data_IF_036509083939
#
_entry.id   IF_036509083939
#
_cell.length_a   1.000
_cell.length_b   1.000
_cell.length_c   1.000
_cell.angle_alpha   90.00
_cell.angle_beta   90.00
_cell.angle_gamma   90.00
#
_symmetry.space_group_name_H-M   'P 1'
#
loop_
_entity.id
_entity.type
_entity.pdbx_description
1 polymer ?
#
# COMPACT_ATOMS: atom_id res chain seq x y z
N UNK A 1 -11.61 -20.18 -5.28
CA UNK A 1 -12.73 -19.51 -4.27
C UNK A 1 -13.49 -19.62 -4.84
N UNK A 2 -14.66 -20.20 -4.67
CA UNK A 2 -15.96 -20.09 -4.46
C UNK A 2 -16.45 -18.49 -4.94
N UNK A 3 -17.23 -18.04 -5.40
CA UNK A 3 -18.05 -16.50 -5.58
C UNK A 3 -18.62 -16.50 -4.59
N UNK A 4 -19.13 -17.66 -3.42
CA UNK A 4 -20.18 -17.50 -2.86
C UNK A 4 -19.26 -17.49 -1.21
N UNK A 5 -17.65 -17.90 -1.28
CA UNK A 5 -16.96 -17.87 -0.28
C UNK A 5 -16.20 -16.49 -0.65
N UNK A 6 -16.21 -15.81 -2.07
CA UNK A 6 -15.41 -14.51 -2.12
C UNK A 6 -16.23 -13.64 -1.47
N UNK A 7 -17.55 -13.89 -2.06
CA UNK A 7 -18.26 -12.60 -1.20
C UNK A 7 -18.83 -12.83 0.49
N UNK A 8 -18.31 -13.84 1.06
CA UNK A 8 -18.89 -13.98 2.67
C UNK A 8 -17.53 -13.25 3.23
N UNK A 9 -16.18 -13.27 2.52
CA UNK A 9 -14.99 -12.94 3.11
C UNK A 9 -15.19 -11.44 2.57
N UNK A 10 -15.57 -10.69 1.57
CA UNK A 10 -15.84 -9.05 1.77
C UNK A 10 -16.68 -9.20 2.76
N UNK A 11 -18.22 -9.54 2.67
CA UNK A 11 -18.99 -8.90 3.72
C UNK A 11 -18.38 -9.07 4.89
N UNK A 12 -17.72 -10.14 5.92
CA UNK A 12 -17.27 -10.26 7.04
C UNK A 12 -16.05 -8.79 7.16
N UNK A 13 -15.23 -8.50 5.76
CA UNK A 13 -13.87 -7.70 5.69
C UNK A 13 -14.75 -6.31 6.09
N UNK A 14 -15.74 -5.95 5.42
CA UNK A 14 -16.52 -4.88 5.48
C UNK A 14 -17.59 -4.39 6.74
N UNK A 15 -17.84 -5.53 7.11
CA UNK A 15 -18.97 -5.58 8.50
C UNK A 15 -17.25 -4.81 10.10
N UNK A 16 -16.28 -5.75 9.98
CA UNK A 16 -15.09 -5.37 10.83
C UNK A 16 -14.78 -3.64 10.55
N UNK A 17 -14.34 -3.52 9.22
CA UNK A 17 -13.79 -1.86 9.08
C UNK A 17 -15.05 -1.03 9.28
N UNK A 18 -16.21 -1.19 9.02
CA UNK A 18 -17.02 -0.02 9.45
C UNK A 18 -17.32 -0.17 10.69
N UNK A 19 -16.90 -1.34 11.49
CA UNK A 19 -17.19 -1.10 13.14
C UNK A 19 -15.37 -0.07 13.57
N UNK A 20 -14.88 -0.14 12.63
CA UNK A 20 -13.07 0.33 13.51
C UNK A 20 -12.19 -0.76 13.43
N UNK A 21 -12.61 -1.80 13.33
CA UNK A 21 -11.82 -2.79 13.78
C UNK A 21 -10.65 -3.04 12.17
N UNK A 22 -9.16 -3.42 12.70
CA UNK A 22 -8.16 -3.61 11.88
C UNK A 22 -8.47 -5.23 11.20
N UNK A 23 -8.31 -5.03 9.57
CA UNK A 23 -8.32 -6.85 9.18
C UNK A 23 -7.10 -6.59 8.67
N UNK A 24 -6.71 -8.00 8.90
CA UNK A 24 -5.27 -8.57 7.66
C UNK A 24 -5.74 -9.55 6.36
N UNK A 25 -5.05 -8.74 5.52
CA UNK A 25 -5.34 -8.77 4.29
C UNK A 25 -3.80 -9.45 3.49
N UNK A 26 -3.96 -10.35 2.37
CA UNK A 26 -2.88 -10.99 1.66
C UNK A 26 -2.72 -9.38 0.46
N UNK A 27 -1.42 -9.42 -0.07
CA UNK A 27 -1.13 -8.90 -1.37
C UNK A 27 -0.52 -9.53 -1.98
N UNK A 28 -0.92 -8.45 -3.67
CA UNK A 28 -0.03 -9.61 -4.61
C UNK A 28 1.14 -9.93 -4.74
N UNK A 29 1.99 -11.14 -4.94
CA UNK A 29 3.17 -11.22 -4.69
C UNK A 29 3.98 -9.64 -5.78
N UNK A 30 4.73 -9.31 -5.16
CA UNK A 30 5.45 -10.29 -3.84
C UNK A 30 5.47 -9.40 -2.72
N UNK A 31 4.72 -9.06 -2.45
CA UNK A 31 4.43 -8.19 -1.36
C UNK A 31 3.62 -9.49 -0.13
N UNK A 32 4.40 -9.04 1.10
CA UNK A 32 3.87 -9.67 2.47
C UNK A 32 2.22 -9.20 2.69
N UNK A 33 1.43 -9.66 3.56
CA UNK A 33 0.46 -8.99 4.41
C UNK A 33 0.53 -8.24 4.95
N UNK A 34 -0.63 -7.38 4.69
CA UNK A 34 -0.86 -5.73 5.34
C UNK A 34 -2.06 -5.74 6.44
N UNK A 35 -1.58 -5.19 7.26
CA UNK A 35 -2.89 -4.88 8.23
C UNK A 35 -3.69 -3.44 7.40
N UNK A 36 -5.05 -3.59 7.41
CA UNK A 36 -5.94 -2.49 7.06
C UNK A 36 -6.81 -1.90 8.28
N UNK A 37 -6.98 -0.62 8.33
CA UNK A 37 -8.38 -0.27 8.94
C UNK A 37 -8.88 1.32 8.87
N UNK A 38 -10.02 1.47 8.53
CA UNK A 38 -10.39 3.21 8.42
C UNK A 38 -9.70 3.84 9.47
N UNK A 39 -9.08 3.68 10.49
CA UNK A 39 -8.29 4.67 11.38
C UNK A 39 -7.23 4.13 11.73
N UNK A 40 -6.10 5.23 11.90
CA UNK A 40 -4.55 4.67 12.13
C UNK A 40 -4.52 4.21 13.21
N UNK A 41 -5.35 4.50 13.92
CA UNK A 41 -5.42 3.64 15.69
C UNK A 41 -5.73 2.68 16.06
N UNK A 42 -6.42 1.99 14.68
CA UNK A 42 -6.74 0.41 14.94
C UNK A 42 -5.47 -0.25 14.45
N UNK A 43 -5.18 0.33 13.11
CA UNK A 43 -3.56 -0.82 12.76
C UNK A 43 -2.75 -0.51 14.17
N UNK A 44 -2.38 0.76 14.52
CA UNK A 44 -1.12 1.04 15.69
C UNK A 44 -1.88 0.21 16.80
N UNK A 45 -2.79 -0.44 17.19
CA UNK A 45 -3.28 -1.31 18.27
C UNK A 45 -2.79 -2.49 17.89
N UNK A 46 -3.41 -2.59 16.52
CA UNK A 46 -2.90 -4.42 16.01
C UNK A 46 -1.58 -4.86 16.26
N UNK A 47 -0.73 -3.89 15.60
CA UNK A 47 1.00 -3.54 15.89
C UNK A 47 1.85 -3.55 16.79
N UNK A 48 0.49 -3.39 18.25
CA UNK A 48 1.48 -2.94 19.47
C UNK A 48 2.09 -1.93 19.59
N UNK A 49 1.91 -0.62 18.76
CA UNK A 49 2.66 0.55 18.63
C UNK A 49 1.86 1.89 18.93
N UNK A 50 2.85 2.72 19.58
CA UNK A 50 2.20 4.09 19.95
C UNK A 50 1.03 4.30 19.18
N UNK A 51 0.24 4.89 19.61
CA UNK A 51 -1.54 4.93 18.94
C UNK A 51 -1.30 6.13 17.65
N UNK A 52 -0.55 6.88 18.19
CA UNK A 52 -0.27 8.36 16.96
C UNK A 52 0.71 8.12 15.71
N UNK A 53 1.71 6.76 15.97
CA UNK A 53 2.34 6.19 14.90
C UNK A 53 2.26 6.42 13.62
N UNK A 54 2.86 7.01 12.56
CA UNK A 54 2.20 7.39 11.36
C UNK A 54 2.19 5.90 10.46
N UNK A 55 0.58 6.17 9.01
CA UNK A 55 0.26 4.57 9.01
C UNK A 55 0.59 5.37 7.49
N UNK A 56 0.66 4.36 6.33
CA UNK A 56 0.26 5.06 4.94
C UNK A 56 -0.93 5.06 4.79
N UNK A 57 -1.47 6.16 3.80
CA UNK A 57 -2.90 5.85 3.53
C UNK A 57 -2.94 5.23 2.17
N UNK A 58 -4.05 4.33 1.80
CA UNK A 58 -4.26 3.69 0.70
C UNK A 58 -5.25 4.15 -0.17
N UNK A 59 -4.45 4.99 -1.16
CA UNK A 59 -5.14 5.53 -2.70
C UNK A 59 -5.37 4.43 -3.51
N UNK A 60 -6.90 4.31 -3.60
CA UNK A 60 -7.48 3.31 -4.90
C UNK A 60 -7.46 3.94 -5.72
N UNK A 61 -7.39 5.49 -6.31
CA UNK A 61 -7.15 6.48 -7.11
C UNK A 61 -6.28 7.38 -7.45
N UNK A 62 -5.19 7.03 -7.99
CA UNK A 62 -4.13 7.87 -8.04
C UNK A 62 -4.22 9.23 -8.77
N UNK A 63 -5.45 9.33 -9.47
CA UNK A 63 -5.99 10.82 -10.11
C UNK A 63 -6.27 11.60 -9.20
N UNK A 64 -7.21 10.93 -8.07
CA UNK A 64 -7.90 11.96 -7.46
C UNK A 64 -6.88 12.61 -6.48
N UNK A 65 -5.62 12.41 -6.17
CA UNK A 65 -5.00 13.15 -5.26
C UNK A 65 -3.98 14.09 -6.11
N UNK A 66 -3.45 13.99 -7.32
CA UNK A 66 -2.96 14.47 -8.59
C UNK A 66 -3.27 16.27 -8.16
N UNK A 67 -4.49 16.76 -7.71
CA UNK A 67 -4.42 18.35 -7.56
C UNK A 67 -3.96 18.60 -5.68
N UNK A 68 -4.08 17.53 -5.05
CA UNK A 68 -3.38 17.54 -3.77
C UNK A 68 -1.89 17.96 -3.63
N UNK A 69 -1.49 17.31 -4.40
CA UNK A 69 0.10 16.81 -4.17
C UNK A 69 1.01 17.88 -5.31
N UNK A 70 2.49 17.97 -5.19
CA UNK A 70 3.05 18.71 -5.77
C UNK A 70 3.73 17.83 -6.76
N UNK A 71 3.35 17.31 -7.94
CA UNK A 71 3.73 16.68 -9.38
C UNK A 71 3.97 17.54 -10.73
N UNK A 72 5.30 17.69 -11.34
CA UNK A 72 4.68 17.76 -12.90
C UNK A 72 3.95 16.79 -13.45
N UNK A 73 3.71 17.33 -14.83
CA UNK A 73 2.69 16.14 -15.94
C UNK A 73 3.32 15.80 -15.90
N UNK A 74 4.52 15.11 -16.03
CA UNK A 74 5.47 13.53 -16.38
C UNK A 74 5.26 12.76 -15.00
N UNK A 75 5.61 13.48 -13.89
CA UNK A 75 4.90 12.69 -12.35
C UNK A 75 4.01 12.12 -12.03
N UNK A 76 2.74 13.15 -12.54
CA UNK A 76 1.58 12.69 -12.52
C UNK A 76 0.97 11.80 -13.39
N UNK A 77 1.49 11.76 -14.36
CA UNK A 77 1.37 10.61 -15.52
C UNK A 77 2.00 9.10 -14.87
N UNK A 78 3.40 8.97 -14.26
CA UNK A 78 3.86 8.34 -13.64
C UNK A 78 3.40 7.93 -12.16
N UNK A 79 2.62 8.33 -11.32
CA UNK A 79 2.26 8.08 -9.99
C UNK A 79 0.98 7.15 -9.75
N UNK A 80 -0.07 6.39 -10.87
CA UNK A 80 -0.67 6.03 -10.86
C UNK A 80 -0.03 4.40 -11.17
N UNK A 81 0.87 4.32 -12.16
CA UNK A 81 1.82 3.31 -12.24
C UNK A 81 2.33 2.71 -11.12
N UNK A 82 3.20 3.82 -10.96
CA UNK A 82 4.45 3.70 -9.47
C UNK A 82 3.51 3.06 -8.08
N UNK A 83 2.33 3.33 -7.84
CA UNK A 83 1.31 3.09 -6.37
C UNK A 83 0.40 1.74 -6.89
N UNK A 84 0.03 1.73 -8.32
CA UNK A 84 -1.05 0.54 -8.57
C UNK A 84 -0.24 -0.43 -9.49
N UNK A 85 0.51 -0.25 -10.60
CA UNK A 85 1.16 -1.49 -10.90
C UNK A 85 2.54 -2.40 -10.23
N UNK A 86 3.16 -1.04 -10.15
CA UNK A 86 4.43 -1.40 -9.12
C UNK A 86 4.19 -2.19 -7.74
N UNK A 87 3.52 -1.22 -6.78
CA UNK A 87 3.27 -1.40 -5.48
C UNK A 87 3.80 -1.09 -4.99
N UNK A 88 4.76 0.27 -4.94
CA UNK A 88 5.47 1.03 -4.28
C UNK A 88 4.85 1.61 -2.85
N UNK A 89 5.26 1.74 -2.26
CA UNK A 89 4.89 2.83 -1.21
C UNK A 89 5.88 4.15 -1.88
N UNK A 90 4.84 5.56 -1.67
CA UNK A 90 5.26 6.59 -2.26
C UNK A 90 4.95 7.58 -0.97
N UNK A 91 6.45 8.63 -0.69
CA UNK A 91 6.24 9.57 -0.35
C UNK A 91 6.26 10.88 -1.15
N UNK A 92 5.34 11.76 -0.80
CA UNK A 92 5.08 13.08 -1.85
C UNK A 92 5.00 14.01 -0.98
N UNK A 93 5.36 15.45 -1.40
CA UNK A 93 5.03 16.63 -1.33
C UNK A 93 3.74 16.86 -1.26
N UNK A 94 2.97 16.81 -0.28
CA UNK A 94 1.28 18.04 -0.58
C UNK A 94 2.11 19.56 -0.62
N UNK A 95 0.77 20.05 -1.70
CA UNK A 95 0.58 21.25 -1.95
C UNK A 95 0.76 22.37 -1.01
N UNK A 96 1.86 23.21 -1.02
CA UNK A 96 1.88 24.48 -0.35
C UNK A 96 0.69 25.46 -0.36
N UNK A 97 -0.35 25.39 -1.30
CA UNK A 97 -1.15 26.19 -1.72
C UNK A 97 -2.67 25.96 -1.35
N UNK A 98 -2.50 24.90 -0.62
CA UNK A 98 -3.84 24.78 0.09
C UNK A 98 -3.64 23.19 1.93
N UNK A 99 -4.86 23.50 2.61
CA UNK A 99 -4.79 22.63 3.82
C UNK A 99 -4.38 21.46 3.33
N UNK A 100 -3.47 20.51 3.90
CA UNK A 100 -3.29 19.34 3.67
C UNK A 100 -4.82 18.28 3.94
N UNK A 101 -5.42 17.43 3.43
CA UNK A 101 -6.46 16.83 3.53
C UNK A 101 -6.61 15.97 4.76
N UNK A 102 -7.68 16.10 5.66
CA UNK A 102 -7.93 15.80 6.75
C UNK A 102 -7.39 14.22 6.94
N UNK A 103 -7.90 13.50 6.12
CA UNK A 103 -7.64 12.21 6.09
C UNK A 103 -5.95 11.78 5.64
N UNK A 104 -5.62 12.70 5.16
CA UNK A 104 -3.90 12.65 5.25
C UNK A 104 -2.86 12.87 6.37
N UNK A 105 -3.28 13.04 7.31
CA UNK A 105 -2.89 14.04 8.31
C UNK A 105 -1.99 12.55 8.92
N UNK A 106 -2.90 11.33 9.24
CA UNK A 106 -2.44 10.24 9.75
C UNK A 106 -1.21 9.69 9.37
N UNK A 107 -0.94 9.83 7.51
CA UNK A 107 0.07 9.58 6.66
C UNK A 107 1.37 10.88 6.40
N UNK A 108 0.97 11.63 7.14
CA UNK A 108 2.12 13.08 7.29
C UNK A 108 2.85 13.45 8.14
N UNK A 109 3.80 13.60 8.19
CA UNK A 109 5.09 13.18 8.37
C UNK A 109 6.69 14.08 7.75
N UNK A 110 7.15 15.38 8.67
CA UNK A 110 8.35 16.15 7.83
C UNK A 110 7.78 16.47 6.41
N UNK A 111 7.07 17.50 6.29
CA UNK A 111 6.78 17.90 4.98
C UNK A 111 6.05 16.71 4.00
N UNK A 112 5.69 15.74 4.20
CA UNK A 112 5.70 14.63 3.17
C UNK A 112 4.36 13.89 3.80
N UNK A 113 3.98 13.34 2.70
CA UNK A 113 2.25 12.34 2.54
C UNK A 113 2.85 10.70 2.47
N UNK A 114 2.80 9.48 3.12
CA UNK A 114 2.72 8.61 3.09
C UNK A 114 1.82 7.67 2.74
N UNK A 115 1.81 7.38 1.15
CA UNK A 115 1.17 6.72 0.44
C UNK A 115 0.80 5.29 -0.33
N UNK A 116 0.24 4.52 0.04
CA UNK A 116 0.23 2.71 -0.35
C UNK A 116 -0.69 2.87 -1.74
N UNK A 117 -0.57 2.36 -2.76
CA UNK A 117 -1.60 2.09 -3.55
C UNK A 117 -2.21 0.90 -4.58
N UNK A 118 -1.91 0.00 -3.94
CA UNK A 118 -1.72 -1.62 -4.42
C UNK A 118 -3.08 -1.71 -4.88
N UNK A 119 -3.53 -2.29 -6.08
CA UNK A 119 -4.56 -2.65 -6.91
C UNK A 119 -4.67 -4.02 -6.64
N UNK A 120 -5.56 -4.83 -6.63
CA UNK A 120 -5.76 -6.48 -6.32
C UNK A 120 -6.91 -7.33 -6.89
N UNK A 121 -7.25 -7.40 -7.86
CA UNK A 121 -8.89 -7.73 -8.55
C UNK A 121 -9.52 -8.24 -7.03
N UNK A 122 -8.65 -9.23 -6.38
CA UNK A 122 -9.34 -10.56 -5.43
C UNK A 122 -9.87 -9.49 -4.03
N UNK A 123 -9.32 -8.49 -4.00
CA UNK A 123 -9.62 -7.37 -2.70
C UNK A 123 -10.73 -6.46 -3.54
N UNK A 124 -10.61 -6.21 -4.57
CA UNK A 124 -11.42 -4.76 -4.99
C UNK A 124 -12.67 -4.78 -4.89
N UNK A 125 -13.20 -5.23 -4.77
CA UNK A 125 -15.15 -5.92 -4.60
C UNK A 125 -15.41 -5.27 -3.63
N UNK A 126 -14.80 -5.40 -1.97
CA UNK A 126 -14.91 -4.74 -0.74
C UNK A 126 -13.93 -3.09 -0.46
N UNK A 127 -12.78 -3.22 -1.69
CA UNK A 127 -12.34 -1.98 -1.22
C UNK A 127 -12.65 -0.72 -2.37
N UNK A 128 -13.65 -1.10 -3.44
CA UNK A 128 -14.23 -0.14 -3.70
C UNK A 128 -15.50 0.55 -3.07
N UNK A 129 -16.01 -0.51 -2.21
CA UNK A 129 -17.19 -0.32 -1.44
C UNK A 129 -16.96 0.00 -0.20
N UNK A 130 -15.65 0.40 0.49
CA UNK A 130 -15.56 1.07 1.26
C UNK A 130 -15.15 2.70 0.82
N UNK A 131 -16.44 3.47 1.43
CA UNK A 131 -16.30 5.45 1.10
C UNK A 131 -15.83 5.93 2.30
N UNK A 132 -15.07 5.33 3.26
CA UNK A 132 -14.00 5.88 4.16
C UNK A 132 -12.51 5.75 3.68
N UNK A 133 -11.51 6.94 4.60
CA UNK A 133 -10.25 6.19 4.26
C UNK A 133 -9.73 5.11 4.89
N UNK A 134 -9.06 4.48 4.17
CA UNK A 134 -8.09 3.06 4.29
C UNK A 134 -6.85 3.57 4.37
N UNK A 135 -6.40 2.95 5.69
CA UNK A 135 -4.85 3.00 5.97
C UNK A 135 -4.32 1.64 6.21
N UNK A 136 -2.91 1.63 6.02
CA UNK A 136 -2.33 0.55 5.71
C UNK A 136 -0.85 0.32 6.47
N UNK A 137 -0.59 -0.40 6.69
CA UNK A 137 0.57 -1.21 7.56
C UNK A 137 0.97 -2.68 7.45
N UNK A 138 2.50 -2.78 7.19
CA UNK A 138 2.98 -4.46 6.64
C UNK A 138 1.98 -5.21 8.09
N UNK A 139 1.96 -6.54 7.46
CA UNK A 139 1.09 -7.66 8.96
C UNK A 139 2.33 -7.82 9.78
N UNK A 140 2.97 -7.13 10.57
CA UNK A 140 3.55 -7.70 11.65
C UNK A 140 3.46 -6.88 12.95
N UNK A 141 4.25 -7.80 13.72
CA UNK A 141 4.43 -7.16 15.52
C UNK A 141 6.13 -6.24 14.83
N UNK A 142 5.86 -4.82 15.56
CA UNK A 142 7.00 -3.87 15.34
C UNK A 142 8.46 -4.69 15.71
N UNK A 143 9.02 -4.05 14.68
CA UNK A 143 10.76 -5.40 15.02
C UNK A 143 10.38 -6.04 14.68
N UNK A 144 9.66 -7.23 13.95
CA UNK A 144 9.98 -8.15 13.69
C UNK A 144 9.37 -8.25 11.78
N UNK A 145 10.01 -9.38 10.77
CA UNK A 145 9.87 -9.15 10.30
C UNK A 145 8.42 -9.34 9.66
N UNK A 146 8.03 -8.64 7.96
CA UNK A 146 6.84 -8.71 7.33
C UNK A 146 6.36 -10.06 7.39
N UNK A 147 4.92 -10.40 7.91
CA UNK A 147 4.14 -12.16 7.57
C UNK A 147 4.08 -12.07 6.29
N UNK A 148 4.24 -13.00 6.22
CA UNK A 148 4.26 -13.49 4.33
C UNK A 148 3.59 -14.84 4.44
N UNK A 149 2.98 -15.41 5.16
CA UNK A 149 1.68 -16.24 5.63
C UNK A 149 0.73 -15.68 5.98
N UNK A 150 -0.36 -16.39 6.06
CA UNK A 150 -1.80 -16.28 7.02
C UNK A 150 -1.24 -17.16 8.17
N UNK A 151 -0.27 -18.08 8.25
CA UNK A 151 0.02 -18.72 9.08
C UNK A 151 1.10 -17.79 10.10
N UNK A 152 2.10 -17.23 9.52
CA UNK A 152 2.85 -16.24 10.37
C UNK A 152 2.25 -14.79 11.03
N UNK A 153 0.90 -14.30 9.92
CA UNK A 153 -0.07 -13.66 10.54
C UNK A 153 -0.42 -13.89 11.94
N UNK A 154 -1.14 -14.96 12.31
CA UNK A 154 -1.53 -16.01 13.29
C UNK A 154 -0.36 -15.49 14.55
N UNK A 155 0.76 -15.51 14.24
CA UNK A 155 1.89 -16.09 15.32
C UNK A 155 2.57 -14.74 15.40
N UNK A 156 2.15 -13.73 14.89
CA UNK A 156 2.49 -12.65 15.23
C UNK A 156 1.41 -11.37 15.43
N UNK A 157 0.42 -11.24 15.09
CA UNK A 157 -0.84 -10.37 15.41
C UNK A 157 -1.92 -10.96 16.68
N UNK A 158 -2.93 -9.91 16.69
CA UNK A 158 -3.70 -10.02 18.13
C UNK A 158 -4.17 -11.48 17.89
N UNK A 159 -4.33 -11.98 18.46
CA UNK A 159 -5.79 -13.09 18.64
C UNK A 159 -7.19 -12.58 18.24
N UNK A 160 -7.96 -13.33 17.21
CA UNK A 160 -9.37 -12.70 17.40
C UNK A 160 -9.27 -11.88 16.30
N UNK A 161 -8.41 -11.01 15.49
CA UNK A 161 -7.84 -10.06 14.36
C UNK A 161 -8.64 -11.09 12.88
N UNK A 162 -9.29 -10.30 12.44
CA UNK A 162 -9.71 -11.04 11.01
C UNK A 162 -8.21 -11.02 10.07
N UNK A 163 -8.56 -12.30 9.72
CA UNK A 163 -7.37 -12.17 8.71
C UNK A 163 -8.03 -12.95 6.94
N UNK A 164 -7.94 -12.42 5.99
CA UNK A 164 -8.43 -12.92 4.71
C UNK A 164 -7.11 -13.73 4.26
N UNK A 165 -7.48 -15.17 4.48
CA UNK A 165 -6.43 -16.47 3.84
C UNK A 165 -6.14 -16.29 2.35
N UNK A 166 -5.10 -15.88 1.81
CA UNK A 166 -5.20 -16.11 0.63
C UNK A 166 -3.68 -16.20 -0.42
N UNK A 167 -3.04 -17.28 0.80
CA UNK A 167 -1.63 -17.78 0.54
C UNK A 167 -1.49 -18.71 -1.01
N UNK A 168 -2.73 -19.43 -1.40
CA UNK A 168 -3.10 -19.87 -2.61
C UNK A 168 -3.16 -19.12 -3.65
N UNK A 169 -3.59 -17.57 -3.42
CA UNK A 169 -3.82 -16.55 -4.81
C UNK A 169 -2.35 -16.46 -4.88
N UNK A 170 -1.46 -16.46 -4.16
CA UNK A 170 0.50 -15.89 -4.20
C UNK A 170 1.40 -17.17 -4.98
N UNK A 171 2.06 -15.98 -5.36
CA UNK A 171 3.37 -16.89 -6.37
C UNK A 171 3.72 -17.61 -4.60
N UNK A 172 4.17 -18.84 -4.89
CA UNK A 172 5.14 -18.98 -3.95
C UNK A 172 6.52 -19.99 -4.31
N UNK A 173 6.88 -19.09 -5.47
CA UNK A 173 8.28 -19.25 -6.05
C UNK A 173 8.52 -18.04 -5.67
N UNK A 174 8.37 -16.64 -5.37
CA UNK A 174 8.69 -15.35 -4.66
C UNK A 174 9.00 -15.40 -4.07
N UNK A 175 9.89 -14.69 -3.79
CA UNK A 175 10.31 -14.21 -1.83
C UNK A 175 9.08 -13.03 -1.98
N UNK A 176 8.50 -12.87 -0.56
CA UNK A 176 8.01 -11.75 -0.22
C UNK A 176 8.22 -10.92 0.97
N UNK A 177 7.87 -9.72 0.68
CA UNK A 177 8.35 -8.55 1.97
C UNK A 177 7.54 -7.65 1.72
N UNK A 178 7.98 -6.52 2.48
CA UNK A 178 7.68 -5.13 2.78
C UNK A 178 7.98 -4.54 1.58
N UNK A 179 6.84 -3.85 0.69
CA UNK A 179 7.36 -2.60 -0.39
C UNK A 179 8.42 -1.66 -0.32
N UNK A 180 8.96 -1.32 -1.00
CA UNK A 180 10.48 -0.84 -1.52
C UNK A 180 9.49 0.77 -1.18
N UNK A 181 9.98 1.35 -0.50
CA UNK A 181 9.65 3.13 -0.51
C UNK A 181 10.34 4.24 -0.78
N UNK A 182 10.24 4.88 -1.46
CA UNK A 182 10.29 5.93 -2.25
C UNK A 182 10.00 7.37 -1.78
N UNK A 183 10.62 8.02 -2.72
CA UNK A 183 10.58 9.92 -2.17
C UNK A 183 10.34 9.94 -4.01
N UNK A 184 9.20 10.40 -3.91
CA UNK A 184 8.59 11.08 -5.60
C UNK A 184 8.37 12.52 -5.84
N UNK A 185 8.76 13.29 -6.86
CA UNK A 185 8.34 14.71 -6.93
C UNK A 185 9.30 15.59 -7.52
N UNK A 186 9.44 16.86 -7.82
CA UNK A 186 10.45 17.41 -7.90
C UNK A 186 11.52 17.17 -9.19
N UNK A 187 11.31 16.06 -9.57
CA UNK A 187 11.94 15.41 -10.77
C UNK A 187 13.14 14.57 -10.09
N UNK A 188 12.66 14.04 -8.85
CA UNK A 188 13.59 13.12 -8.19
C UNK A 188 12.60 11.76 -7.90
N UNK A 189 13.77 10.56 -7.78
CA UNK A 189 13.07 9.11 -7.56
C UNK A 189 13.85 9.04 -6.21
N UNK A 190 14.07 8.52 -4.94
CA UNK A 190 14.89 8.09 -4.07
C UNK A 190 14.22 7.15 -3.41
N UNK A 191 15.28 6.30 -3.13
CA UNK A 191 14.85 4.83 -2.22
C UNK A 191 15.10 5.42 -0.89
N UNK A 192 14.15 5.48 -0.33
CA UNK A 192 13.57 5.75 1.26
C UNK A 192 14.05 4.70 2.58
N UNK A 193 13.66 3.62 1.95
CA UNK A 193 13.34 2.23 2.62
C UNK A 193 13.39 0.99 1.51
N UNK A 194 14.52 0.31 1.61
CA UNK A 194 14.23 -0.77 0.73
C UNK A 194 13.45 -2.09 1.45
N UNK A 195 13.40 -2.97 0.20
CA UNK A 195 12.05 -3.77 -0.02
C UNK A 195 12.37 -4.58 -0.76
N UNK A 196 10.88 -5.28 -1.17
CA UNK A 196 11.00 -7.00 -1.87
C UNK A 196 11.33 -6.88 -3.26
N UNK A 197 11.23 -4.93 -3.90
CA UNK A 197 11.03 -4.42 -5.37
C UNK A 197 12.70 -4.86 -5.78
N UNK A 198 13.41 -3.66 -4.86
CA UNK A 198 14.77 -3.80 -4.99
C UNK A 198 15.96 -4.98 -4.80
N UNK A 199 15.62 -5.65 -3.70
CA UNK A 199 16.07 -6.78 -3.19
C UNK A 199 16.41 -7.62 -4.36
N UNK A 200 16.51 -7.27 -5.26
CA UNK A 200 17.37 -8.66 -6.39
C UNK A 200 18.10 -7.67 -7.05
N UNK A 201 18.45 -6.67 -7.12
CA UNK A 201 19.32 -5.24 -7.36
C UNK A 201 20.68 -5.61 -6.82
N UNK A 202 22.24 -5.56 -6.70
CA UNK A 202 23.43 -5.33 -6.27
C UNK A 202 23.25 -3.77 -5.94
N UNK A 203 22.72 -2.87 -6.27
CA UNK A 203 23.09 -0.95 -6.14
C UNK A 203 22.19 -0.44 -6.34
N UNK A 204 21.16 0.11 -5.30
CA UNK A 204 20.07 1.23 -5.70
C UNK A 204 19.81 1.50 -7.08
N UNK A 205 21.21 2.74 -7.35
CA UNK A 205 21.29 3.10 -8.69
C UNK A 205 20.59 2.00 -9.81
N UNK A 206 20.94 1.24 -9.70
CA UNK A 206 20.60 0.13 -11.06
C UNK A 206 18.82 -0.29 -11.10
N UNK A 207 18.44 -0.30 -10.09
CA UNK A 207 17.00 -0.58 -9.97
C UNK A 207 16.22 0.87 -10.32
N UNK A 208 16.27 1.63 -9.36
CA UNK A 208 16.16 3.06 -9.89
C UNK A 208 16.03 3.03 -11.91
N UNK A 209 17.40 2.92 -12.08
CA UNK A 209 17.19 2.84 -13.47
C UNK A 209 16.65 2.25 -14.51
N UNK A 210 16.51 1.14 -13.99
CA UNK A 210 15.60 -0.23 -14.25
C UNK A 210 13.94 0.19 -13.84
N UNK A 211 13.68 0.57 -13.40
CA UNK A 211 12.40 1.29 -12.99
C UNK A 211 11.57 2.67 -13.69
N UNK A 212 12.99 3.54 -13.91
CA UNK A 212 12.77 4.48 -15.39
C UNK A 212 12.61 4.17 -16.74
N UNK A 213 13.23 2.88 -16.77
CA UNK A 213 13.01 2.30 -18.13
C UNK A 213 11.61 1.36 -18.52
N UNK A 214 11.49 1.00 -17.50
CA UNK A 214 9.81 0.33 -17.26
C UNK A 214 9.07 1.54 -17.60
N UNK A 215 9.05 2.39 -16.48
CA UNK A 215 8.42 3.79 -16.58
C UNK A 215 8.09 4.55 -17.71
N UNK A 216 8.80 4.37 -18.18
CA UNK A 216 9.25 5.28 -20.02
C UNK A 216 8.63 4.41 -20.91
N UNK A 217 8.62 3.57 -20.79
CA UNK A 217 7.91 2.30 -21.62
C UNK A 217 6.14 2.42 -21.23
N UNK A 218 5.90 1.87 -20.64
CA UNK A 218 4.54 2.56 -19.38
C UNK A 218 3.98 3.21 -20.34
N UNK A 219 4.56 4.89 -20.18
CA UNK A 219 4.11 6.37 -20.53
C UNK A 219 3.86 5.63 -22.22
N UNK A 220 5.03 5.01 -22.88
CA UNK A 220 4.84 5.30 -24.52
C UNK A 220 4.23 4.22 -24.60
N UNK A 221 3.84 3.37 -24.35
CA UNK A 221 2.07 1.91 -24.49
C UNK A 221 0.77 2.84 -24.15
N UNK A 222 1.16 3.81 -23.53
CA UNK A 222 -0.26 4.50 -23.02
C UNK A 222 -0.93 3.51 -22.14
N UNK A 223 -0.25 2.71 -21.40
CA UNK A 223 -0.94 1.99 -20.33
C UNK A 223 -0.90 2.45 -19.04
N UNK A 224 -0.41 3.54 -19.26
CA UNK A 224 -0.51 4.27 -17.28
C UNK A 224 -1.50 4.72 -17.07
N UNK A 225 -2.23 4.70 -18.11
CA UNK A 225 -3.71 5.75 -17.74
C UNK A 225 -4.67 4.35 -18.05
N UNK A 226 -5.00 3.38 -17.77
CA UNK A 226 -5.77 2.42 -18.18
C UNK A 226 -6.05 1.59 -16.85
N UNK A 227 -5.90 2.02 -15.66
CA UNK A 227 -6.37 1.69 -14.59
C UNK A 227 -7.56 2.60 -13.40
#
# INVERSE_FOLDING_TARGET
>A
VSAKLARKITDEAMHRLDRGEAIVVPMPSPLAYCVVATTPEAINEAKGRPRNQEVASWILDANQILDDVEVDPREAKLLPWLLHDEGLTVLLSPRDDQPIPCHWRPSYRDGRVLLFGIRWRHLEGWMTTCKRPLYVSSANRTGMPSAVTASEVRAQMPSGIFIVDGDELRDPERKHGSTTMVLFGNGALQVVRHGVHDEAFEATQEWVADLLVRASDCVRAGECVRS
#
